data_IF_971318074571
#
_entry.id   IF_971318074571
#
_cell.length_a   1.000
_cell.length_b   1.000
_cell.length_c   1.000
_cell.angle_alpha   90.00
_cell.angle_beta   90.00
_cell.angle_gamma   90.00
#
_symmetry.space_group_name_H-M   'P 1'
#
loop_
_entity.id
_entity.type
_entity.pdbx_description
1 polymer ?
#
# COMPACT_ATOMS: atom_id res chain seq x y z
N UNK A 1 31.42 12.92 0.65
CA UNK A 1 29.96 13.21 1.07
C UNK A 1 29.42 14.35 -0.08
N UNK A 2 30.02 15.64 0.44
CA UNK A 2 29.80 17.15 -0.17
C UNK A 2 29.82 16.65 -1.49
N UNK A 3 31.35 16.21 -2.20
CA UNK A 3 31.47 15.90 -3.61
C UNK A 3 30.15 15.11 -4.05
N UNK A 4 29.37 14.62 -3.58
CA UNK A 4 28.25 13.91 -4.10
C UNK A 4 26.96 14.78 -4.42
N UNK A 5 26.55 15.37 -3.18
CA UNK A 5 25.60 16.42 -2.64
C UNK A 5 25.71 17.55 -4.17
N UNK A 6 27.40 18.17 -4.85
CA UNK A 6 27.58 18.09 -5.79
C UNK A 6 27.09 18.00 -7.44
N UNK A 7 26.47 16.84 -7.25
CA UNK A 7 25.93 16.35 -8.65
C UNK A 7 24.23 16.11 -8.60
N UNK A 8 23.79 16.97 -7.69
CA UNK A 8 22.41 17.39 -7.45
C UNK A 8 22.00 18.06 -8.97
N UNK A 9 20.76 17.58 -9.69
CA UNK A 9 21.14 18.30 -11.19
C UNK A 9 19.54 18.73 -11.15
N UNK A 10 18.29 18.02 -9.84
CA UNK A 10 16.95 18.36 -10.10
C UNK A 10 16.91 18.76 -8.51
N UNK A 11 16.71 20.61 -8.84
CA UNK A 11 16.38 20.64 -7.60
C UNK A 11 17.42 21.35 -6.48
N UNK A 12 17.09 21.68 -5.14
CA UNK A 12 18.35 22.05 -4.44
C UNK A 12 17.93 21.49 -3.53
N UNK A 13 19.19 21.97 -2.51
CA UNK A 13 19.92 21.32 -1.07
C UNK A 13 20.05 22.25 -0.04
N UNK A 14 19.76 22.80 1.12
CA UNK A 14 20.11 23.63 2.00
C UNK A 14 21.00 22.50 3.04
N UNK A 15 22.16 22.61 3.52
CA UNK A 15 22.47 21.59 4.47
C UNK A 15 23.00 22.81 5.74
N UNK A 16 22.77 22.28 6.48
CA UNK A 16 23.05 22.77 8.11
C UNK A 16 23.72 22.22 8.85
N UNK A 17 25.53 22.45 8.77
CA UNK A 17 26.64 21.50 9.69
C UNK A 17 26.44 21.84 11.02
N UNK A 18 26.67 20.97 11.91
CA UNK A 18 26.92 21.09 13.52
C UNK A 18 26.93 22.04 14.03
N UNK A 19 28.17 23.01 13.59
CA UNK A 19 29.53 24.54 13.62
C UNK A 19 28.04 25.29 13.15
N UNK A 20 26.66 25.56 12.50
CA UNK A 20 26.39 26.48 12.42
C UNK A 20 26.40 27.14 10.89
N UNK A 21 27.37 26.43 10.31
CA UNK A 21 27.69 26.52 8.86
C UNK A 21 26.46 26.27 7.50
N UNK A 22 25.93 26.66 7.17
CA UNK A 22 25.26 26.66 5.84
C UNK A 22 26.21 26.13 4.56
N UNK A 23 25.94 25.20 3.39
CA UNK A 23 26.12 24.34 2.46
C UNK A 23 24.87 24.53 1.43
N UNK A 24 24.64 25.03 0.59
CA UNK A 24 23.90 24.70 -0.59
C UNK A 24 24.41 23.89 -1.81
N UNK A 25 23.74 22.59 -2.48
CA UNK A 25 23.95 22.15 -3.29
C UNK A 25 22.60 22.18 -4.55
N UNK A 26 23.21 22.50 -5.33
CA UNK A 26 22.51 22.16 -6.78
C UNK A 26 21.67 23.45 -7.25
N UNK A 27 21.42 23.55 -8.03
CA UNK A 27 20.62 25.00 -8.34
C UNK A 27 19.31 25.25 -8.13
N UNK A 28 19.05 26.58 -7.31
CA UNK A 28 17.72 27.62 -7.36
C UNK A 28 17.56 28.01 -8.91
N UNK A 29 16.55 28.11 -9.07
CA UNK A 29 15.79 29.20 -9.90
C UNK A 29 14.96 30.25 -8.60
N UNK A 30 15.82 31.49 -8.84
CA UNK A 30 15.00 32.45 -8.08
C UNK A 30 13.69 32.88 -8.51
N UNK A 31 12.94 32.33 -7.28
CA UNK A 31 11.29 32.22 -7.28
C UNK A 31 10.81 33.81 -8.13
N UNK A 32 11.89 34.95 -8.15
CA UNK A 32 11.50 36.51 -8.90
C UNK A 32 11.35 36.61 -10.58
N UNK A 33 12.05 34.97 -10.91
CA UNK A 33 12.44 34.89 -12.24
C UNK A 33 11.54 33.76 -13.20
N UNK A 34 11.03 33.12 -11.98
CA UNK A 34 10.42 31.69 -12.97
C UNK A 34 8.71 32.23 -13.21
N UNK A 35 8.44 31.72 -14.53
CA UNK A 35 7.03 31.33 -14.35
C UNK A 35 6.36 29.97 -13.99
N UNK A 36 5.33 30.19 -13.50
CA UNK A 36 4.99 28.17 -12.69
C UNK A 36 5.70 27.24 -13.80
N UNK A 37 5.37 26.93 -14.97
CA UNK A 37 6.18 26.33 -15.75
C UNK A 37 7.40 26.17 -15.25
N UNK A 38 8.59 27.19 -15.19
CA UNK A 38 9.91 26.85 -14.67
C UNK A 38 9.95 26.74 -13.23
N UNK A 39 9.44 27.00 -12.84
CA UNK A 39 9.71 26.69 -10.64
C UNK A 39 8.76 25.54 -10.57
N UNK A 40 7.97 24.66 -11.47
CA UNK A 40 7.80 22.92 -11.81
C UNK A 40 9.28 22.15 -12.07
N UNK A 41 9.70 22.91 -13.04
CA UNK A 41 10.91 22.72 -14.10
C UNK A 41 11.99 22.40 -12.69
N UNK A 42 12.24 23.02 -11.65
CA UNK A 42 13.54 23.36 -11.12
C UNK A 42 13.23 22.05 -9.95
N UNK A 43 12.84 21.35 -9.75
CA UNK A 43 12.92 20.60 -8.56
C UNK A 43 12.35 21.06 -7.39
N UNK A 44 12.33 19.99 -5.98
CA UNK A 44 12.28 20.24 -4.73
C UNK A 44 13.51 20.95 -4.06
N UNK A 45 13.17 22.14 -3.35
CA UNK A 45 13.48 22.71 -2.23
C UNK A 45 14.08 22.13 -1.13
N UNK A 46 14.59 21.48 -0.86
CA UNK A 46 15.04 20.42 0.89
C UNK A 46 16.03 21.65 1.61
N UNK A 47 15.85 21.76 2.91
CA UNK A 47 17.06 21.56 4.06
C UNK A 47 17.07 20.63 5.03
N UNK A 48 18.29 20.26 5.21
CA UNK A 48 18.68 19.17 6.26
C UNK A 48 19.26 19.96 7.59
N UNK A 49 19.04 20.02 8.61
CA UNK A 49 19.57 20.57 9.82
C UNK A 49 20.68 19.17 10.19
N UNK A 50 21.75 18.94 10.51
CA UNK A 50 22.53 18.14 10.79
C UNK A 50 22.96 18.42 12.52
N UNK A 51 22.23 17.42 13.42
CA UNK A 51 22.32 17.12 14.84
C UNK A 51 23.82 16.92 14.95
N UNK A 52 24.61 15.87 14.30
CA UNK A 52 25.57 15.69 14.51
C UNK A 52 26.64 14.73 13.10
N UNK A 53 27.36 14.27 12.53
CA UNK A 53 27.64 13.42 11.06
C UNK A 53 27.64 12.32 11.22
N UNK A 54 26.81 11.69 11.84
CA UNK A 54 26.39 10.40 11.78
C UNK A 54 25.66 10.17 10.29
N UNK A 55 24.70 11.04 10.43
CA UNK A 55 23.99 10.67 8.75
C UNK A 55 24.88 10.01 7.69
N UNK A 56 26.17 10.60 7.09
CA UNK A 56 26.90 10.43 6.77
C UNK A 56 27.92 9.21 6.77
N UNK A 57 27.88 8.84 7.50
CA UNK A 57 28.68 7.20 8.24
C UNK A 57 27.87 6.17 7.72
N UNK A 58 26.31 6.47 8.00
CA UNK A 58 25.34 5.82 8.21
C UNK A 58 24.69 5.44 7.07
N UNK A 59 24.84 6.73 5.96
CA UNK A 59 24.38 6.23 4.26
C UNK A 59 24.97 5.74 3.63
N UNK A 60 26.63 5.75 4.20
CA UNK A 60 27.65 5.38 3.72
C UNK A 60 28.29 3.66 3.81
N UNK A 61 27.20 3.25 4.88
CA UNK A 61 27.51 2.53 5.14
C UNK A 61 26.15 1.01 4.74
N UNK A 62 25.30 1.53 5.09
CA UNK A 62 23.92 1.22 4.83
C UNK A 62 23.13 1.83 3.56
N UNK A 63 22.83 2.83 2.77
CA UNK A 63 22.47 3.31 1.62
C UNK A 63 21.28 4.33 2.56
N UNK A 64 20.51 3.75 2.01
CA UNK A 64 19.14 4.67 2.05
C UNK A 64 18.20 4.13 3.13
N UNK A 65 18.84 3.03 3.93
CA UNK A 65 18.13 2.30 5.34
C UNK A 65 19.29 3.08 5.97
N UNK A 66 20.76 3.55 5.76
CA UNK A 66 21.19 4.02 6.53
C UNK A 66 21.17 5.92 6.73
N UNK A 67 20.42 6.20 5.62
CA UNK A 67 19.94 7.42 5.79
C UNK A 67 18.70 7.67 6.58
N UNK A 68 17.70 6.60 6.52
CA UNK A 68 16.29 6.29 7.39
C UNK A 68 16.94 6.63 8.45
N UNK A 69 17.73 5.59 9.10
CA UNK A 69 18.11 5.04 10.32
C UNK A 69 18.44 6.06 10.90
N UNK A 70 19.01 6.80 10.00
CA UNK A 70 19.76 8.30 10.70
C UNK A 70 18.86 9.40 10.75
N UNK A 71 18.12 9.64 10.30
CA UNK A 71 16.57 10.25 10.64
C UNK A 71 15.81 9.83 11.80
N UNK A 72 15.56 7.79 12.07
CA UNK A 72 14.79 7.58 13.37
C UNK A 72 15.74 8.16 14.41
N UNK A 73 17.33 8.07 14.40
CA UNK A 73 17.85 8.29 15.30
C UNK A 73 17.86 9.29 16.20
N UNK A 74 17.29 10.61 15.04
CA UNK A 74 17.29 12.11 15.34
C UNK A 74 18.67 12.91 15.10
N UNK A 75 19.63 12.31 14.42
CA UNK A 75 20.86 12.85 13.83
C UNK A 75 20.95 13.93 12.62
N UNK A 76 19.33 13.79 12.18
CA UNK A 76 19.35 15.09 11.36
C UNK A 76 17.64 15.66 11.69
N UNK A 77 17.26 17.09 11.08
CA UNK A 77 16.37 17.47 10.78
C UNK A 77 15.86 18.28 9.68
N UNK A 78 14.55 18.21 9.54
CA UNK A 78 14.27 19.03 8.24
C UNK A 78 12.79 19.67 8.41
N UNK A 79 12.63 20.55 7.79
CA UNK A 79 11.43 21.82 7.21
C UNK A 79 10.16 20.61 6.72
N UNK A 80 11.07 19.97 5.98
CA UNK A 80 9.73 19.24 4.58
C UNK A 80 10.03 17.74 4.73
N UNK A 81 10.38 16.60 5.20
CA UNK A 81 10.69 14.71 5.11
C UNK A 81 10.15 14.84 3.62
N UNK A 82 9.24 15.58 3.19
CA UNK A 82 8.86 14.97 1.69
C UNK A 82 9.35 15.50 0.65
N UNK A 83 9.99 16.79 0.66
CA UNK A 83 10.95 17.69 0.25
C UNK A 83 12.67 16.97 -0.06
N UNK A 84 12.67 16.63 0.84
CA UNK A 84 14.04 15.82 1.26
C UNK A 84 14.14 14.68 0.37
N UNK A 85 12.99 13.47 0.01
CA UNK A 85 12.53 12.42 -0.55
C UNK A 85 12.47 12.35 -2.04
N UNK A 86 12.11 13.28 -1.98
CA UNK A 86 11.70 13.75 -3.54
C UNK A 86 13.18 14.15 -4.28
N UNK A 87 13.63 14.89 -3.83
CA UNK A 87 14.96 15.34 -4.12
C UNK A 87 15.52 14.08 -3.85
N UNK A 88 15.71 13.46 -3.36
CA UNK A 88 16.80 11.97 -3.36
C UNK A 88 16.16 10.79 -4.45
N UNK A 89 14.96 11.10 -4.17
CA UNK A 89 14.13 10.17 -5.85
C UNK A 89 14.62 10.61 -6.76
N UNK A 90 14.30 12.06 -7.46
CA UNK A 90 15.03 12.38 -8.51
C UNK A 90 16.33 12.50 -9.20
N UNK A 91 17.56 12.54 -8.08
CA UNK A 91 18.69 12.51 -8.05
C UNK A 91 19.09 10.92 -7.98
N UNK A 92 18.28 10.08 -8.22
CA UNK A 92 18.63 8.93 -7.47
C UNK A 92 19.95 8.17 -8.63
N UNK A 93 19.96 8.43 -9.73
CA UNK A 93 20.93 7.98 -10.81
C UNK A 93 22.39 8.72 -10.53
N UNK A 94 22.27 10.30 -10.42
CA UNK A 94 24.21 11.05 -10.03
C UNK A 94 23.99 10.30 -8.11
N UNK A 95 23.36 9.69 -7.72
CA UNK A 95 23.87 10.01 -6.15
C UNK A 95 23.84 7.86 -6.45
N UNK A 96 23.75 7.74 -6.90
CA UNK A 96 23.30 6.22 -7.10
C UNK A 96 24.94 5.10 -7.11
N UNK A 97 25.91 5.76 -7.59
CA UNK A 97 27.12 4.95 -7.23
C UNK A 97 27.85 5.06 -5.02
N UNK A 98 27.36 6.21 -5.10
CA UNK A 98 27.43 6.50 -3.47
C UNK A 98 26.43 5.77 -2.68
N UNK A 99 25.41 5.52 -2.68
CA UNK A 99 24.22 5.52 -1.83
C UNK A 99 24.46 3.69 -1.95
N UNK A 100 24.82 3.22 -2.85
CA UNK A 100 24.64 1.79 -3.24
C UNK A 100 25.77 1.25 -3.48
N UNK A 101 26.59 1.85 -3.83
CA UNK A 101 28.37 0.94 -4.30
C UNK A 101 29.52 -0.18 -3.67
N UNK A 102 28.79 -0.05 -2.16
CA UNK A 102 28.95 -1.18 -1.38
C UNK A 102 28.38 -2.12 -1.54
N UNK A 103 28.25 -3.39 -1.71
CA UNK A 103 27.70 -4.72 -1.87
C UNK A 103 27.77 -5.38 -0.67
N UNK A 104 28.91 -5.15 0.13
CA UNK A 104 28.45 -5.98 1.69
C UNK A 104 27.47 -5.99 2.87
N UNK A 105 26.93 -4.71 2.35
CA UNK A 105 25.78 -4.21 3.22
C UNK A 105 24.40 -5.34 2.73
N UNK A 106 24.48 -5.73 1.81
CA UNK A 106 23.54 -6.65 1.65
C UNK A 106 23.33 -8.22 2.25
N UNK A 107 24.58 -8.70 2.64
CA UNK A 107 24.84 -10.10 3.06
C UNK A 107 23.77 -10.28 4.64
N UNK A 108 23.95 -8.94 5.45
CA UNK A 108 23.14 -9.01 6.91
C UNK A 108 21.68 -8.87 6.35
N UNK A 109 21.16 -7.98 5.57
CA UNK A 109 19.85 -8.05 5.00
C UNK A 109 19.56 -9.02 4.24
N UNK A 110 20.11 -9.62 3.81
CA UNK A 110 19.31 -10.73 2.69
C UNK A 110 18.75 -11.79 4.25
N UNK A 111 19.98 -12.28 5.27
CA UNK A 111 19.54 -13.13 6.19
C UNK A 111 18.54 -12.38 7.03
N UNK A 112 17.70 -11.27 7.32
CA UNK A 112 17.17 -10.99 7.89
C UNK A 112 15.66 -10.95 6.81
N UNK A 113 15.88 -10.78 5.64
CA UNK A 113 14.90 -11.02 4.93
C UNK A 113 14.16 -12.52 5.04
N UNK A 114 15.21 -13.45 5.08
CA UNK A 114 14.90 -14.84 5.05
C UNK A 114 14.03 -15.33 6.08
N UNK A 115 14.14 -14.72 7.36
CA UNK A 115 13.56 -15.01 9.23
C UNK A 115 12.25 -14.44 8.51
N UNK A 116 11.63 -12.80 7.82
CA UNK A 116 10.58 -12.64 7.49
C UNK A 116 9.73 -13.22 6.67
N UNK A 117 9.95 -14.20 5.85
CA UNK A 117 9.04 -15.36 5.39
C UNK A 117 8.16 -15.51 5.36
N UNK A 118 6.69 -15.37 4.59
CA UNK A 118 5.77 -15.31 4.59
C UNK A 118 4.89 -16.65 4.63
N UNK A 119 6.04 -17.35 5.16
CA UNK A 119 5.10 -18.96 6.01
C UNK A 119 3.99 -18.42 6.28
N UNK A 120 2.36 -19.61 6.72
CA UNK A 120 1.59 -19.45 7.40
C UNK A 120 1.86 -18.52 9.02
N UNK A 121 2.52 -19.14 9.70
CA UNK A 121 2.62 -18.51 11.42
C UNK A 121 3.52 -16.97 10.55
N UNK A 122 4.53 -17.20 9.70
CA UNK A 122 5.23 -15.92 9.20
C UNK A 122 4.59 -14.64 8.74
N UNK A 123 3.76 -14.89 8.09
CA UNK A 123 2.05 -14.19 7.66
C UNK A 123 1.23 -13.71 8.77
N UNK A 124 1.38 -14.70 9.60
CA UNK A 124 -0.06 -13.86 10.66
C UNK A 124 1.12 -12.91 11.60
N UNK A 125 2.40 -13.75 11.99
CA UNK A 125 3.49 -12.87 13.02
C UNK A 125 3.41 -11.24 12.10
N UNK A 126 4.11 -10.97 10.45
CA UNK A 126 4.09 -10.21 10.08
C UNK A 126 2.65 -9.19 10.26
N UNK A 127 1.49 -9.88 10.39
CA UNK A 127 0.45 -8.68 10.04
C UNK A 127 0.39 -8.36 11.97
N UNK A 128 0.61 -9.02 12.72
CA UNK A 128 0.02 -8.85 14.07
C UNK A 128 1.12 -7.78 14.54
N UNK A 129 2.50 -8.29 13.94
CA UNK A 129 3.27 -6.43 14.19
C UNK A 129 3.07 -5.30 13.71
N UNK A 130 2.16 -5.03 12.24
CA UNK A 130 1.51 -3.63 11.74
C UNK A 130 0.36 -3.45 12.10
N UNK A 131 -0.48 -4.56 12.50
CA UNK A 131 -1.78 -3.92 12.71
C UNK A 131 -2.56 -3.68 14.41
N UNK A 132 -1.15 -4.65 15.13
CA UNK A 132 -1.51 -4.29 17.04
C UNK A 132 -1.11 -3.33 17.13
N UNK A 133 -0.75 -2.22 16.50
CA UNK A 133 -0.73 -0.78 16.66
C UNK A 133 -2.21 -0.59 17.17
N UNK A 134 -3.17 -0.97 17.22
CA UNK A 134 -4.36 -1.05 17.43
C UNK A 134 -5.68 -0.57 17.07
N UNK A 135 -6.92 0.01 16.83
CA UNK A 135 -7.84 0.54 15.75
C UNK A 135 -7.64 2.12 16.23
N UNK A 136 -7.44 2.41 17.54
CA UNK A 136 -7.64 4.18 18.03
C UNK A 136 -5.96 4.56 17.08
N UNK A 137 -4.89 3.93 17.20
CA UNK A 137 -4.34 4.30 16.81
C UNK A 137 -4.26 4.93 15.19
N UNK A 138 -4.80 4.26 14.23
CA UNK A 138 -5.46 4.07 13.01
C UNK A 138 -6.38 5.37 12.60
N UNK A 139 -7.30 5.35 13.46
CA UNK A 139 -9.00 6.42 14.04
C UNK A 139 -8.39 7.79 13.62
N UNK A 140 -7.14 7.83 14.14
CA UNK A 140 -6.17 9.13 14.06
C UNK A 140 -6.23 9.82 12.87
N UNK A 141 -5.80 9.07 11.85
CA UNK A 141 -4.99 9.18 10.51
C UNK A 141 -5.86 8.86 9.19
N UNK A 142 -6.66 8.04 9.44
CA UNK A 142 -7.73 7.40 8.19
C UNK A 142 -8.70 8.42 8.28
N UNK A 143 -9.58 8.22 7.12
CA UNK A 143 -11.11 8.49 7.10
C UNK A 143 -11.85 7.77 8.32
N UNK A 144 -13.14 8.15 8.37
CA UNK A 144 -13.98 7.65 9.05
C UNK A 144 -14.30 5.95 8.60
N UNK A 145 -13.79 6.02 7.32
CA UNK A 145 -14.42 4.61 6.76
C UNK A 145 -13.17 3.68 7.36
N UNK A 146 -11.99 4.06 8.10
CA UNK A 146 -11.29 3.06 8.12
C UNK A 146 -10.59 2.57 7.23
N UNK A 147 -10.72 2.82 6.20
CA UNK A 147 -9.82 2.51 4.70
C UNK A 147 -8.42 2.69 4.71
N UNK A 148 -7.87 1.92 4.96
CA UNK A 148 -6.09 1.89 4.44
C UNK A 148 -5.67 1.39 3.33
N UNK A 149 -5.82 1.89 2.33
CA UNK A 149 -5.60 1.75 1.16
C UNK A 149 -5.54 3.02 0.07
N UNK A 150 -5.47 2.81 -0.91
CA UNK A 150 -5.58 4.19 -1.81
C UNK A 150 -6.69 4.71 -2.10
N UNK A 151 -7.28 5.89 -2.33
CA UNK A 151 -8.52 6.48 -2.31
C UNK A 151 -8.32 7.37 -3.97
N UNK A 152 -9.55 6.45 -4.51
CA UNK A 152 -9.26 7.09 -5.64
C UNK A 152 -10.39 8.43 -6.23
N UNK A 153 -9.37 9.63 -6.47
CA UNK A 153 -10.21 10.59 -7.05
C UNK A 153 -10.35 11.24 -8.15
N UNK A 154 -9.56 10.35 -9.34
CA UNK A 154 -10.40 10.35 -10.89
C UNK A 154 -9.89 12.20 -11.21
N UNK A 155 -8.92 12.50 -10.63
CA UNK A 155 -8.88 13.90 -11.17
C UNK A 155 -9.65 14.69 -10.65
N UNK A 156 -11.17 14.78 -9.37
CA UNK A 156 -11.35 15.40 -8.85
C UNK A 156 -11.01 16.43 -7.96
N UNK A 157 -10.25 17.07 -7.33
CA UNK A 157 -9.71 17.80 -6.19
C UNK A 157 -10.62 17.88 -4.93
N UNK A 158 -11.88 17.70 -5.31
CA UNK A 158 -12.45 18.58 -4.55
C UNK A 158 -12.91 17.26 -3.76
N UNK A 159 -13.20 16.35 -3.82
CA UNK A 159 -13.71 14.94 -3.37
C UNK A 159 -12.87 15.17 -1.57
N UNK A 160 -13.56 14.46 -0.56
CA UNK A 160 -13.32 14.53 0.59
C UNK A 160 -12.52 12.77 0.57
N UNK A 161 -11.76 12.54 1.49
CA UNK A 161 -10.54 11.03 1.34
C UNK A 161 -11.88 10.56 1.86
N UNK A 162 -12.93 9.63 2.25
CA UNK A 162 -14.32 9.32 2.54
C UNK A 162 -14.02 9.23 1.14
N UNK A 163 -15.38 10.23 0.63
CA UNK A 163 -15.92 10.32 -0.55
C UNK A 163 -15.08 9.37 -2.12
N UNK A 164 -13.69 9.74 -1.55
CA UNK A 164 -12.48 9.21 -3.01
C UNK A 164 -12.37 7.64 -2.20
N UNK A 165 -12.34 7.11 -0.98
CA UNK A 165 -12.47 6.24 -0.96
C UNK A 165 -13.80 4.94 -1.12
N UNK A 166 -15.52 5.70 -1.02
CA UNK A 166 -16.40 4.93 -1.86
C UNK A 166 -16.06 4.93 -3.14
N UNK A 167 -15.83 5.94 -3.89
CA UNK A 167 -15.04 5.94 -5.53
C UNK A 167 -14.71 4.86 -5.93
N UNK A 168 -13.58 4.38 -4.93
CA UNK A 168 -12.69 3.36 -5.27
C UNK A 168 -13.58 2.17 -5.19
N UNK A 169 -14.26 1.44 -4.17
CA UNK A 169 -15.06 0.46 -3.82
C UNK A 169 -16.45 0.59 -5.31
N UNK A 170 -16.88 1.47 -5.72
CA UNK A 170 -18.04 1.84 -6.85
C UNK A 170 -16.71 1.27 -7.58
N UNK A 171 -15.89 1.53 -8.32
CA UNK A 171 -14.96 1.31 -9.16
C UNK A 171 -15.10 0.01 -9.47
N UNK A 172 -14.22 -1.02 -8.07
CA UNK A 172 -14.51 -2.14 -8.01
C UNK A 172 -15.73 -2.80 -8.43
N UNK A 173 -17.12 -2.87 -8.06
CA UNK A 173 -18.00 -3.52 -7.87
C UNK A 173 -18.63 -3.27 -9.36
N UNK A 174 -18.32 -2.29 -10.11
CA UNK A 174 -18.32 -1.83 -11.35
C UNK A 174 -18.02 -2.71 -12.74
N UNK A 175 -16.86 -3.08 -12.14
CA UNK A 175 -15.80 -4.39 -12.45
C UNK A 175 -16.18 -5.42 -12.43
N UNK A 176 -16.59 -5.88 -11.01
CA UNK A 176 -17.21 -7.17 -11.33
C UNK A 176 -18.50 -7.42 -11.91
N UNK A 177 -19.62 -6.32 -11.91
CA UNK A 177 -21.03 -6.40 -12.29
C UNK A 177 -21.02 -7.62 -13.53
N UNK A 178 -20.23 -7.50 -14.42
CA UNK A 178 -20.62 -8.56 -15.43
C UNK A 178 -20.56 -10.14 -15.04
N UNK A 179 -19.72 -10.23 -13.69
CA UNK A 179 -19.88 -12.00 -13.45
C UNK A 179 -21.34 -12.19 -12.82
N UNK A 180 -21.99 -10.97 -12.15
CA UNK A 180 -23.15 -11.46 -11.66
C UNK A 180 -24.72 -11.65 -12.85
N UNK A 181 -24.04 -10.56 -14.12
CA UNK A 181 -25.40 -10.37 -15.32
C UNK A 181 -24.73 -11.66 -15.99
N UNK A 182 -24.29 -12.49 -15.93
CA UNK A 182 -23.79 -13.31 -17.11
C UNK A 182 -24.82 -14.76 -16.90
N UNK A 183 -25.35 -14.95 -15.37
CA UNK A 183 -26.24 -15.72 -15.19
C UNK A 183 -27.97 -15.17 -14.86
N UNK A 184 -28.85 -15.65 -15.79
CA UNK A 184 -30.22 -15.50 -15.87
C UNK A 184 -30.45 -16.85 -15.62
N UNK A 185 -30.17 -17.60 -14.10
CA UNK A 185 -31.07 -18.65 -13.43
C UNK A 185 -30.35 -19.77 -13.17
N UNK A 186 -28.73 -19.78 -12.70
CA UNK A 186 -27.83 -20.72 -12.00
C UNK A 186 -27.78 -19.81 -10.52
N UNK A 187 -28.30 -19.78 -9.04
CA UNK A 187 -27.20 -20.12 -8.52
C UNK A 187 -26.76 -20.76 -7.96
N UNK A 188 -25.15 -20.80 -8.46
CA UNK A 188 -24.57 -21.67 -7.81
C UNK A 188 -24.35 -21.64 -6.20
N UNK A 189 -24.70 -22.91 -5.44
CA UNK A 189 -24.99 -22.73 -4.02
C UNK A 189 -23.68 -22.89 -3.57
N UNK A 190 -22.99 -21.41 -3.03
CA UNK A 190 -22.47 -20.31 -2.37
C UNK A 190 -21.92 -22.19 -1.02
N UNK A 191 -20.46 -22.05 -1.40
CA UNK A 191 -20.44 -23.01 0.16
C UNK A 191 -20.63 -22.66 1.44
N UNK A 192 -21.24 -21.77 1.23
CA UNK A 192 -21.85 -20.87 2.50
C UNK A 192 -23.33 -20.88 2.16
N UNK A 193 -23.76 -21.67 2.86
CA UNK A 193 -25.56 -21.51 3.32
C UNK A 193 -25.44 -20.28 4.73
N UNK A 194 -26.08 -18.92 4.21
CA UNK A 194 -26.42 -18.94 5.34
C UNK A 194 -27.66 -19.36 5.93
N UNK A 195 -27.65 -18.79 7.06
CA UNK A 195 -28.25 -19.73 8.48
C UNK A 195 -29.98 -19.80 7.81
N UNK A 196 -31.08 -20.77 7.26
CA UNK A 196 -31.50 -21.08 6.97
C UNK A 196 -32.98 -20.21 7.77
N UNK A 197 -33.34 -18.95 7.62
CA UNK A 197 -34.63 -18.59 8.25
C UNK A 197 -35.07 -18.03 7.03
N UNK A 198 -36.02 -18.85 6.46
CA UNK A 198 -37.10 -18.46 5.35
C UNK A 198 -38.04 -17.56 6.15
N UNK A 199 -37.79 -16.24 5.68
CA UNK A 199 -38.30 -15.19 6.20
C UNK A 199 -38.90 -14.77 4.36
N UNK A 200 -40.48 -14.74 4.63
CA UNK A 200 -41.31 -13.86 3.15
C UNK A 200 -40.59 -12.31 2.79
N UNK A 201 -39.89 -12.55 1.73
CA UNK A 201 -39.90 -11.24 1.41
C UNK A 201 -38.36 -10.65 0.75
N UNK A 202 -37.42 -11.86 1.01
CA UNK A 202 -36.46 -11.69 1.13
C UNK A 202 -35.74 -11.36 -0.85
N UNK A 203 -35.38 -10.53 -0.83
CA UNK A 203 -34.68 -10.21 -2.46
C UNK A 203 -33.36 -11.25 -2.27
N UNK A 204 -33.64 -12.10 -3.70
CA UNK A 204 -32.29 -13.38 -3.64
C UNK A 204 -31.24 -12.27 -4.01
N UNK A 205 -29.73 -12.63 -3.37
CA UNK A 205 -28.55 -12.07 -3.56
C UNK A 205 -28.31 -11.49 -5.09
N UNK A 206 -28.11 -10.82 -4.98
CA UNK A 206 -27.03 -10.69 -6.88
C UNK A 206 -26.24 -11.77 -7.51
N UNK A 207 -25.35 -11.89 -6.22
CA UNK A 207 -24.03 -12.67 -6.35
C UNK A 207 -23.48 -12.95 -4.86
N UNK A 208 -22.63 -13.84 -5.41
CA UNK A 208 -21.43 -13.99 -4.15
C UNK A 208 -19.98 -13.39 -4.44
N UNK A 209 -19.43 -12.65 -3.45
CA UNK A 209 -18.02 -11.88 -3.14
C UNK A 209 -17.42 -12.83 -2.05
N UNK A 210 -15.89 -12.97 -2.61
CA UNK A 210 -15.02 -13.34 -1.52
C UNK A 210 -14.20 -12.34 -1.53
N UNK A 211 -13.92 -11.49 -0.39
CA UNK A 211 -12.85 -10.65 -0.23
C UNK A 211 -12.06 -11.08 0.40
N UNK A 212 -10.67 -10.86 -0.21
CA UNK A 212 -9.58 -11.67 0.31
C UNK A 212 -8.38 -10.64 1.02
N UNK A 213 -8.59 -10.36 2.67
CA UNK A 213 -7.86 -9.43 3.16
C UNK A 213 -9.07 -8.32 3.24
N UNK A 214 -10.10 -8.46 4.18
CA UNK A 214 -10.92 -7.39 4.22
C UNK A 214 -10.93 -6.26 5.41
N UNK A 215 -10.10 -6.01 5.81
CA UNK A 215 -9.67 -4.82 6.53
C UNK A 215 -10.30 -5.00 7.76
N UNK A 216 -10.93 -3.73 8.03
CA UNK A 216 -11.90 -3.19 8.76
C UNK A 216 -13.18 -3.31 8.10
N UNK A 217 -13.68 -3.97 7.15
CA UNK A 217 -15.08 -4.46 6.22
C UNK A 217 -15.47 -2.94 5.62
N UNK A 218 -14.79 -2.45 4.96
CA UNK A 218 -15.47 -0.93 4.20
C UNK A 218 -16.24 -1.30 3.16
N UNK A 219 -15.55 -2.45 2.38
CA UNK A 219 -15.63 -2.91 0.82
C UNK A 219 -16.75 -4.08 1.18
N UNK A 220 -17.07 -4.82 1.85
CA UNK A 220 -17.46 -6.09 2.34
C UNK A 220 -19.07 -4.73 2.76
N UNK A 221 -19.13 -4.01 3.51
CA UNK A 221 -20.33 -3.17 3.87
C UNK A 221 -20.57 -2.84 2.44
N UNK A 222 -19.51 -2.18 1.81
CA UNK A 222 -20.37 -1.57 0.66
C UNK A 222 -20.63 -2.12 -0.71
N UNK A 223 -20.66 -3.50 -0.71
CA UNK A 223 -21.05 -4.69 -1.39
C UNK A 223 -21.97 -5.64 -1.74
N UNK A 224 -22.31 -5.36 0.30
CA UNK A 224 -23.14 -5.64 1.06
C UNK A 224 -24.43 -4.60 0.75
N UNK A 225 -23.96 -3.37 0.70
CA UNK A 225 -25.64 -2.22 0.56
C UNK A 225 -25.53 -2.52 -1.13
N UNK A 226 -24.70 -3.28 -1.78
CA UNK A 226 -25.35 -3.51 -3.63
C UNK A 226 -26.12 -4.75 -3.38
N UNK A 227 -26.06 -5.24 -2.46
CA UNK A 227 -27.26 -6.45 -2.66
C UNK A 227 -26.41 -7.55 -2.63
N UNK A 228 -24.99 -7.65 -2.52
CA UNK A 228 -23.95 -8.53 -2.72
C UNK A 228 -24.62 -9.49 -1.21
N UNK A 229 -23.98 -10.89 -1.61
CA UNK A 229 -23.46 -11.81 -0.20
C UNK A 229 -21.77 -11.90 -0.23
N UNK A 230 -21.25 -11.67 0.73
CA UNK A 230 -19.71 -11.68 1.08
C UNK A 230 -19.13 -12.20 1.76
N UNK A 231 -18.36 -12.72 1.44
CA UNK A 231 -17.52 -13.58 2.29
C UNK A 231 -16.02 -12.91 2.79
N UNK A 232 -16.10 -12.27 3.50
CA UNK A 232 -14.56 -11.84 4.08
C UNK A 232 -13.48 -12.17 4.98
N UNK A 233 -12.15 -12.54 4.40
CA UNK A 233 -11.09 -13.43 5.42
C UNK A 233 -9.72 -12.37 5.53
N UNK A 234 -9.71 -12.20 6.90
CA UNK A 234 -8.79 -11.40 7.58
C UNK A 234 -7.92 -12.51 8.22
N UNK A 235 -6.37 -11.68 8.75
CA UNK A 235 -5.31 -12.82 9.54
C UNK A 235 -5.40 -11.92 11.40
N UNK A 236 -6.56 -10.79 10.90
CA UNK A 236 -6.22 -9.82 12.53
C UNK A 236 -7.07 -10.17 13.26
N UNK A 237 -7.20 -10.20 14.16
CA UNK A 237 -8.36 -10.27 15.57
C UNK A 237 -9.26 -9.29 15.28
N UNK A 238 -8.27 -8.13 15.53
CA UNK A 238 -8.35 -6.57 15.67
C UNK A 238 -9.62 -5.76 14.48
N UNK A 239 -9.18 -6.24 14.06
CA UNK A 239 -9.98 -6.02 12.16
C UNK A 239 -10.79 -6.64 12.01
N UNK A 240 -10.71 -8.02 12.48
CA UNK A 240 -12.02 -8.94 12.25
C UNK A 240 -13.46 -8.49 13.30
N UNK A 241 -12.67 -8.20 14.82
CA UNK A 241 -13.80 -7.74 15.56
C UNK A 241 -14.10 -6.47 15.18
N UNK A 242 -13.68 -5.53 14.55
CA UNK A 242 -14.00 -3.95 14.21
C UNK A 242 -15.12 -4.55 13.30
N UNK A 243 -14.68 -5.06 11.96
CA UNK A 243 -15.00 -5.52 10.61
C UNK A 243 -16.76 -5.77 11.27
N UNK A 244 -16.71 -7.01 11.97
CA UNK A 244 -17.58 -7.49 12.46
C UNK A 244 -18.72 -6.45 13.36
N UNK A 245 -18.32 -5.80 14.29
CA UNK A 245 -19.05 -5.03 14.79
C UNK A 245 -19.93 -3.92 13.29
N UNK A 246 -19.09 -3.23 12.73
CA UNK A 246 -19.39 -2.23 11.56
C UNK A 246 -20.58 -2.62 10.62
N UNK A 247 -20.92 -4.38 10.24
CA UNK A 247 -21.38 -5.28 9.90
C UNK A 247 -22.67 -4.98 10.30
N UNK A 248 -22.36 -5.29 11.88
CA UNK A 248 -23.65 -5.50 12.62
C UNK A 248 -24.77 -4.43 12.76
N UNK A 249 -23.20 -2.95 13.23
CA UNK A 249 -24.75 -1.63 13.19
C UNK A 249 -25.26 -1.37 11.79
N UNK A 250 -24.69 -1.91 10.86
CA UNK A 250 -25.33 -1.48 9.36
C UNK A 250 -26.29 -2.38 8.97
N UNK A 251 -26.77 -3.07 9.84
CA UNK A 251 -27.75 -4.54 9.83
C UNK A 251 -27.72 -5.46 8.51
N UNK A 252 -26.11 -5.84 7.85
CA UNK A 252 -26.00 -6.10 7.66
C UNK A 252 -25.31 -7.53 7.40
N UNK A 253 -25.71 -8.28 8.65
CA UNK A 253 -24.83 -9.60 9.52
C UNK A 253 -25.50 -10.93 8.60
N UNK A 254 -26.70 -10.54 8.08
CA UNK A 254 -27.09 -11.95 7.01
C UNK A 254 -26.58 -11.74 5.66
N UNK A 255 -25.94 -10.55 5.27
CA UNK A 255 -25.32 -10.85 4.15
C UNK A 255 -23.83 -10.91 4.17
N UNK A 256 -23.16 -10.81 5.15
CA UNK A 256 -21.48 -11.11 5.70
C UNK A 256 -20.96 -11.48 6.60
N UNK A 257 -20.12 -12.55 5.59
CA UNK A 257 -19.83 -13.29 6.73
C UNK A 257 -18.09 -12.82 6.62
N UNK A 258 -17.61 -12.62 7.80
CA UNK A 258 -16.36 -12.36 8.16
C UNK A 258 -15.32 -13.43 8.97
N UNK A 259 -14.00 -14.13 8.56
CA UNK A 259 -13.56 -15.03 9.35
C UNK A 259 -12.23 -14.50 9.25
N UNK A 260 -11.40 -15.24 10.51
CA UNK A 260 -10.41 -15.61 10.68
C UNK A 260 -9.75 -16.70 9.70
N UNK A 261 -9.18 -16.29 8.77
CA UNK A 261 -8.86 -17.41 8.20
C UNK A 261 -7.59 -17.02 6.53
N UNK A 262 -6.98 -18.03 6.68
CA UNK A 262 -5.86 -17.69 5.65
C UNK A 262 -6.14 -17.98 4.19
N UNK A 263 -6.45 -17.01 3.61
CA UNK A 263 -6.58 -17.37 1.99
C UNK A 263 -6.29 -18.65 0.58
N UNK A 264 -5.16 -19.10 1.46
CA UNK A 264 -4.95 -20.51 1.06
C UNK A 264 -5.64 -21.70 1.65
N UNK A 265 -6.35 -21.33 2.53
CA UNK A 265 -7.17 -22.81 3.01
C UNK A 265 -9.02 -21.90 2.57
N UNK A 266 -8.82 -21.35 2.14
CA UNK A 266 -10.25 -21.08 1.53
C UNK A 266 -10.78 -22.12 0.20
N UNK A 267 -11.62 -22.56 0.51
CA UNK A 267 -12.27 -23.74 -0.30
C UNK A 267 -13.53 -23.47 -1.35
N UNK A 268 -14.42 -22.07 -1.11
CA UNK A 268 -15.49 -21.90 -1.87
C UNK A 268 -15.40 -21.58 -3.30
N UNK A 269 -16.59 -21.53 -4.02
CA UNK A 269 -16.06 -20.69 -5.01
C UNK A 269 -17.18 -19.64 -4.91
N UNK A 270 -16.50 -18.84 -5.64
CA UNK A 270 -17.51 -16.98 -6.11
C UNK A 270 -17.64 -16.75 -7.49
N UNK A 271 -18.74 -15.77 -7.31
CA UNK A 271 -18.80 -15.14 -8.67
C UNK A 271 -17.96 -13.92 -8.83
N UNK A 272 -17.25 -13.24 -8.10
CA UNK A 272 -16.70 -12.30 -7.67
C UNK A 272 -15.72 -12.62 -6.84
N UNK A 273 -14.13 -11.78 -7.24
CA UNK A 273 -13.31 -11.97 -6.08
C UNK A 273 -12.99 -10.17 -5.67
N UNK A 274 -12.35 -10.16 -4.49
CA UNK A 274 -11.95 -8.72 -4.18
C UNK A 274 -10.64 -8.74 -4.06
N UNK A 275 -9.61 -7.64 -3.84
CA UNK A 275 -8.42 -8.16 -3.49
C UNK A 275 -8.01 -6.60 -3.19
N UNK A 276 -7.57 -5.94 -2.00
CA UNK A 276 -7.23 -4.75 -2.11
C UNK A 276 -6.14 -4.55 -1.20
N UNK A 277 -4.86 -4.23 -1.67
CA UNK A 277 -3.80 -3.95 -1.10
C UNK A 277 -3.47 -4.71 -0.11
N UNK A 278 -3.55 -6.55 -0.39
CA UNK A 278 -3.16 -7.77 0.27
C UNK A 278 -2.03 -8.10 -0.36
N UNK A 279 -2.21 -8.26 -1.53
CA UNK A 279 -1.06 -8.77 -2.48
C UNK A 279 0.34 -8.54 -2.22
N UNK A 280 0.61 -7.76 -1.72
CA UNK A 280 1.85 -6.92 -1.28
C UNK A 280 2.45 -7.95 0.03
N UNK A 281 1.75 -8.01 1.06
CA UNK A 281 2.01 -8.84 1.83
C UNK A 281 1.90 -10.58 1.46
N UNK A 282 1.50 -11.44 0.23
CA UNK A 282 2.30 -11.97 0.20
C UNK A 282 3.56 -12.89 -0.38
N UNK A 283 4.21 -12.05 -0.93
CA UNK A 283 5.66 -12.32 -1.02
C UNK A 283 5.67 -13.38 -2.25
N UNK A 284 6.86 -12.95 -2.86
CA UNK A 284 7.22 -13.17 -4.64
C UNK A 284 7.00 -15.01 -4.26
N UNK A 285 7.78 -15.49 -3.37
CA UNK A 285 7.53 -16.94 -3.63
C UNK A 285 6.18 -17.73 -3.24
N UNK A 286 5.15 -16.74 -2.71
CA UNK A 286 3.65 -17.25 -2.76
C UNK A 286 2.78 -16.97 -3.48
N UNK A 287 3.35 -16.17 -4.42
CA UNK A 287 2.40 -15.29 -5.62
C UNK A 287 1.81 -16.50 -6.79
N UNK A 288 2.59 -17.44 -6.96
CA UNK A 288 1.85 -18.88 -7.40
C UNK A 288 0.73 -19.44 -6.44
N UNK A 289 0.86 -19.31 -5.48
CA UNK A 289 -0.16 -20.09 -4.48
C UNK A 289 -1.23 -19.11 -4.42
N UNK A 290 -1.11 -17.51 -4.54
CA UNK A 290 -2.25 -16.93 -4.89
C UNK A 290 -3.16 -16.93 -5.58
N UNK A 291 -2.19 -16.59 -6.96
CA UNK A 291 -3.00 -16.87 -8.11
C UNK A 291 -3.98 -18.01 -8.12
N UNK A 292 -3.08 -19.18 -7.69
CA UNK A 292 -3.97 -20.67 -8.14
C UNK A 292 -5.35 -20.51 -6.87
N UNK A 293 -5.28 -20.34 -5.91
CA UNK A 293 -6.14 -20.12 -5.45
C UNK A 293 -7.40 -18.89 -5.50
N UNK A 294 -7.33 -18.17 -6.11
CA UNK A 294 -8.12 -16.99 -6.99
C UNK A 294 -8.58 -17.57 -7.57
N UNK A 295 -8.08 -18.62 -8.77
CA UNK A 295 -8.43 -19.27 -10.16
C UNK A 295 -9.16 -20.26 -9.63
N UNK A 296 -9.17 -21.10 -8.58
CA UNK A 296 -9.92 -21.98 -7.95
C UNK A 296 -11.19 -21.72 -7.48
N UNK A 297 -11.40 -20.50 -6.81
CA UNK A 297 -11.76 -19.46 -6.02
C UNK A 297 -12.97 -18.97 -6.73
N UNK A 298 -13.10 -18.75 -7.90
CA UNK A 298 -13.44 -18.09 -9.08
C UNK A 298 -14.46 -18.83 -9.77
N UNK A 299 -15.37 -18.59 -9.90
CA UNK A 299 -16.39 -19.52 -10.61
C UNK A 299 -16.03 -19.17 -12.21
N UNK A 300 -16.69 -20.01 -13.13
CA UNK A 300 -15.99 -20.37 -14.89
C UNK A 300 -16.23 -18.87 -15.26
N UNK A 301 -17.33 -18.22 -14.92
CA UNK A 301 -18.02 -16.64 -15.59
C UNK A 301 -17.44 -15.57 -14.80
N UNK A 302 -16.77 -15.94 -13.08
CA UNK A 302 -16.81 -14.74 -12.74
C UNK A 302 -15.65 -13.66 -12.77
N UNK A 303 -15.15 -13.38 -12.67
CA UNK A 303 -14.41 -11.83 -12.33
C UNK A 303 -13.43 -11.55 -10.96
N UNK A 304 -12.49 -11.75 -10.94
CA UNK A 304 -11.90 -10.82 -9.95
C UNK A 304 -11.21 -9.43 -10.37
N UNK A 305 -11.40 -9.12 -9.12
CA UNK A 305 -10.48 -7.73 -9.29
C UNK A 305 -9.51 -7.29 -8.37
N UNK A 306 -8.20 -7.37 -8.37
CA UNK A 306 -7.17 -7.46 -7.33
C UNK A 306 -7.02 -5.42 -7.54
N UNK A 307 -6.62 -5.11 -6.55
CA UNK A 307 -5.46 -3.61 -6.59
C UNK A 307 -4.33 -3.85 -5.76
N UNK A 308 -3.52 -3.65 -6.20
CA UNK A 308 -1.99 -3.43 -5.87
C UNK A 308 -1.41 -3.08 -5.66
N UNK A 309 -0.24 -2.08 -5.27
CA UNK A 309 1.06 -1.43 -5.13
C UNK A 309 1.92 -2.65 -6.20
N UNK A 310 2.42 -2.00 -7.49
CA UNK A 310 3.54 -2.59 -8.08
C UNK A 310 4.31 -1.19 -8.55
N UNK A 311 5.91 -1.99 -8.61
CA UNK A 311 7.32 -1.03 -8.57
C UNK A 311 7.22 -1.05 -10.24
N UNK A 312 8.05 -0.01 -10.83
CA UNK A 312 8.60 0.15 -12.07
C UNK A 312 9.48 -0.81 -12.67
N UNK A 313 9.37 -1.53 -13.42
CA UNK A 313 10.08 -2.56 -14.24
C UNK A 313 11.43 -2.33 -14.27
N UNK A 314 12.06 -1.05 -14.22
CA UNK A 314 13.56 -1.24 -14.30
C UNK A 314 14.38 -0.79 -12.72
N UNK A 315 13.19 -0.83 -11.72
CA UNK A 315 13.60 -1.18 -10.36
C UNK A 315 13.33 -2.31 -10.19
N UNK A 316 12.85 -3.15 -10.47
CA UNK A 316 12.23 -4.54 -10.13
C UNK A 316 13.20 -5.56 -9.82
N UNK A 317 14.21 -5.46 -10.79
CA UNK A 317 15.33 -6.16 -10.39
C UNK A 317 16.63 -6.02 -9.16
N UNK A 318 16.42 -5.10 -8.75
CA UNK A 318 17.45 -4.25 -7.82
C UNK A 318 16.44 -4.45 -6.63
N UNK A 319 14.80 -3.58 -6.30
CA UNK A 319 14.23 -4.00 -5.51
C UNK A 319 14.31 -5.53 -4.52
N UNK A 320 14.17 -6.74 -5.94
CA UNK A 320 14.16 -7.91 -5.77
C UNK A 320 15.35 -8.37 -4.95
N UNK A 321 16.49 -8.17 -4.64
CA UNK A 321 18.01 -8.33 -4.68
C UNK A 321 18.45 -7.53 -3.36
N UNK A 322 17.16 -6.59 -2.89
CA UNK A 322 17.64 -6.07 -1.70
C UNK A 322 16.65 -5.69 -0.83
N UNK A 323 16.65 -5.19 0.02
CA UNK A 323 15.64 -4.99 1.47
C UNK A 323 15.36 -3.35 1.10
N UNK A 324 14.32 -2.61 1.36
CA UNK A 324 14.11 -1.27 1.48
C UNK A 324 13.64 -1.31 2.84
N UNK A 325 13.23 0.13 3.38
CA UNK A 325 12.80 0.82 4.60
C UNK A 325 11.94 0.36 5.21
N UNK A 326 11.01 0.23 3.76
CA UNK A 326 8.96 -0.60 3.93
C UNK A 326 9.35 -1.93 4.63
N UNK A 327 10.01 -2.50 4.11
CA UNK A 327 10.55 -4.26 4.25
C UNK A 327 11.44 -4.07 5.63
N UNK A 328 12.18 -3.61 6.41
CA UNK A 328 12.72 -3.54 7.89
C UNK A 328 11.96 -2.55 8.77
N UNK A 329 11.63 -1.71 8.62
CA UNK A 329 10.40 -0.78 9.62
C UNK A 329 9.41 -1.27 9.80
N UNK A 330 8.19 -1.34 8.46
CA UNK A 330 6.54 -1.52 8.80
C UNK A 330 6.19 -2.59 7.84
N UNK A 331 6.60 -3.37 6.70
CA UNK A 331 5.45 -4.20 6.00
C UNK A 331 6.89 -5.54 5.86
N UNK A 332 7.41 -5.88 7.28
CA UNK A 332 8.48 -7.63 6.87
C UNK A 332 7.73 -8.49 6.33
N UNK A 333 8.41 -8.52 5.12
CA UNK A 333 8.30 -10.07 3.96
C UNK A 333 7.35 -9.32 2.87
N UNK A 334 6.95 -7.88 3.21
CA UNK A 334 6.31 -7.31 1.86
C UNK A 334 7.17 -7.42 0.77
N UNK A 335 6.48 -7.47 -0.62
CA UNK A 335 6.61 -7.63 -1.75
C UNK A 335 6.47 -7.18 -3.18
N UNK A 336 6.58 -6.31 -3.78
CA UNK A 336 5.68 -5.42 -4.93
C UNK A 336 5.98 -5.90 -6.19
N UNK A 337 5.06 -6.55 -6.90
CA UNK A 337 5.29 -6.53 -7.96
C UNK A 337 5.71 -5.71 -9.27
N UNK A 338 6.11 -6.02 -10.42
CA UNK A 338 5.59 -5.13 -11.74
C UNK A 338 4.11 -5.38 -12.55
N UNK A 339 3.99 -4.70 -13.15
CA UNK A 339 2.92 -4.98 -14.06
C UNK A 339 2.82 -6.11 -14.67
N UNK A 340 4.09 -6.49 -15.25
CA UNK A 340 4.37 -7.90 -16.18
C UNK A 340 4.83 -8.77 -15.48
N UNK A 341 5.02 -8.81 -13.95
CA UNK A 341 4.99 -9.93 -13.33
C UNK A 341 3.54 -10.87 -12.48
N UNK A 342 2.92 -9.25 -12.55
CA UNK A 342 1.59 -10.21 -11.94
C UNK A 342 0.65 -10.86 -13.04
N UNK A 343 1.06 -9.94 -14.12
CA UNK A 343 0.52 -10.45 -15.42
C UNK A 343 0.91 -11.90 -15.67
N UNK A 344 2.10 -12.38 -15.68
CA UNK A 344 2.37 -13.65 -15.95
C UNK A 344 2.46 -15.09 -14.87
N UNK A 345 2.49 -13.97 -13.77
CA UNK A 345 1.74 -14.79 -12.74
C UNK A 345 0.57 -15.66 -12.82
N UNK A 346 -0.66 -14.37 -13.08
CA UNK A 346 -1.83 -15.07 -13.22
C UNK A 346 -2.12 -15.63 -14.26
N UNK A 347 -1.46 -15.61 -15.63
CA UNK A 347 -1.71 -16.33 -16.60
C UNK A 347 -1.10 -17.71 -16.51
N UNK A 348 -0.01 -17.86 -15.78
CA UNK A 348 0.45 -19.27 -15.29
C UNK A 348 -0.45 -19.98 -14.27
N UNK A 349 -1.62 -19.07 -13.64
CA UNK A 349 -2.70 -19.90 -12.57
C UNK A 349 -3.64 -20.08 -13.76
N UNK A 350 -3.91 -20.01 -15.15
CA UNK A 350 -4.99 -19.92 -15.73
C UNK A 350 -6.03 -18.96 -15.95
N UNK A 351 -5.61 -17.80 -15.12
CA UNK A 351 -6.26 -16.78 -15.28
C UNK A 351 -5.85 -15.48 -16.42
N UNK A 352 -6.03 -14.49 -16.98
CA UNK A 352 -5.91 -13.38 -17.88
C UNK A 352 -6.37 -11.81 -16.82
N UNK A 353 -5.64 -11.19 -17.26
CA UNK A 353 -5.89 -9.82 -17.21
C UNK A 353 -6.32 -9.63 -18.41
N UNK A 354 -7.84 -8.87 -17.98
CA UNK A 354 -8.54 -8.18 -19.05
C UNK A 354 -8.86 -7.02 -18.83
N UNK A 355 -8.62 -5.61 -17.70
CA UNK A 355 -8.40 -4.92 -17.62
C UNK A 355 -7.02 -4.31 -16.45
N UNK A 356 -6.72 -3.59 -16.50
CA UNK A 356 -6.23 -2.88 -15.70
C UNK A 356 -6.07 -1.24 -15.71
N UNK A 357 -6.28 -0.83 -14.33
CA UNK A 357 -6.24 0.83 -14.31
C UNK A 357 -5.48 1.41 -13.45
N UNK A 358 -4.12 2.10 -13.65
CA UNK A 358 -3.35 2.73 -12.81
C UNK A 358 -3.85 4.40 -12.32
N UNK A 359 -3.72 4.74 -11.00
CA UNK A 359 -4.24 5.85 -10.36
C UNK A 359 -2.89 5.98 -9.17
N UNK A 360 -2.15 5.75 -9.26
CA UNK A 360 -0.80 5.95 -8.42
C UNK A 360 -1.15 7.92 -7.83
N UNK A 361 -0.69 8.53 -8.33
CA UNK A 361 -0.99 10.22 -8.35
C UNK A 361 -1.84 10.16 -7.40
N UNK A 362 -3.38 9.48 -7.33
CA UNK A 362 -4.19 9.43 -6.35
C UNK A 362 -3.92 8.91 -4.99
N UNK A 363 -3.05 7.95 -5.12
CA UNK A 363 -1.97 7.34 -3.74
C UNK A 363 -1.18 8.08 -2.97
N UNK A 364 -0.56 9.04 -3.97
CA UNK A 364 0.34 10.25 -3.53
C UNK A 364 -0.18 11.08 -3.04
N UNK A 365 -1.37 11.17 -3.30
CA UNK A 365 -2.63 12.36 -2.63
C UNK A 365 -3.34 11.71 -1.50
N UNK A 366 -3.18 10.33 -1.63
CA UNK A 366 -3.76 9.71 -0.27
C UNK A 366 -3.44 9.86 0.71
N UNK A 367 -1.81 9.58 1.09
CA UNK A 367 -0.18 9.26 1.87
C UNK A 367 -0.08 10.40 2.16
N UNK A 368 -0.12 11.84 1.38
CA UNK A 368 -0.31 13.59 1.65
C UNK A 368 -1.12 13.68 2.71
N UNK A 369 -2.76 13.27 2.42
CA UNK A 369 -4.16 13.56 3.47
C UNK A 369 -3.41 12.97 4.95
N UNK A 370 -3.02 11.41 4.53
CA UNK A 370 -3.16 10.82 6.07
C UNK A 370 -1.20 11.29 6.72
N UNK A 371 -0.74 11.45 5.93
CA UNK A 371 0.60 12.25 6.54
C UNK A 371 0.28 13.89 7.16
N UNK A 372 -0.28 14.84 6.70
CA UNK A 372 -0.66 15.67 7.24
C UNK A 372 -1.97 15.25 8.46
N UNK A 373 -2.62 14.41 8.14
CA UNK A 373 -3.15 14.05 9.43
C UNK A 373 -2.94 13.77 10.70
N UNK A 374 -1.95 12.66 10.39
CA UNK A 374 -1.06 11.97 11.29
C UNK A 374 -0.12 13.17 12.32
N UNK A 375 0.61 14.48 11.60
CA UNK A 375 1.38 15.11 12.17
C UNK A 375 0.34 15.95 12.80
N UNK A 376 -0.92 16.39 12.47
CA UNK A 376 -2.02 17.13 13.33
C UNK A 376 -2.16 16.79 14.47
N UNK A 377 -2.35 15.20 14.51
CA UNK A 377 -2.73 14.42 15.73
C UNK A 377 -1.64 14.11 16.76
N UNK A 378 -0.17 14.39 16.31
CA UNK A 378 0.59 14.05 16.96
C UNK A 378 1.00 13.58 18.64
N UNK A 379 -0.08 14.79 19.29
CA UNK A 379 0.12 14.74 20.72
C UNK A 379 -0.81 13.49 21.15
N UNK A 380 -1.71 13.66 20.05
CA UNK A 380 -2.53 12.20 20.72
C UNK A 380 -1.98 10.72 20.48
N UNK A 381 -1.64 11.15 19.39
CA UNK A 381 -0.10 9.70 19.20
C UNK A 381 0.61 9.53 20.81
N UNK A 382 1.05 10.38 21.09
CA UNK A 382 2.00 10.37 22.36
C UNK A 382 1.47 10.02 23.35
N UNK A 383 0.28 10.62 23.67
CA UNK A 383 -0.93 10.04 24.43
C UNK A 383 -1.20 8.60 24.73
N UNK A 384 -1.13 8.18 23.63
CA UNK A 384 -1.21 6.37 22.94
C UNK A 384 -0.58 5.86 23.89
N UNK A 385 1.22 6.34 24.13
CA UNK A 385 1.91 5.62 24.54
C UNK A 385 2.96 5.60 23.86
N UNK A 386 3.31 5.94 22.39
CA UNK A 386 4.17 5.61 20.96
C UNK A 386 5.24 6.91 21.13
N UNK A 387 6.06 6.51 21.36
CA UNK A 387 7.44 7.49 21.28
C UNK A 387 8.12 8.33 20.33
N UNK A 388 8.92 9.04 20.43
CA UNK A 388 9.18 10.26 18.99
C UNK A 388 9.79 9.25 18.36
N UNK A 389 10.91 8.15 18.36
CA UNK A 389 11.10 7.28 17.30
C UNK A 389 10.09 6.60 16.50
N UNK A 390 8.84 5.70 17.08
CA UNK A 390 7.84 5.73 16.39
C UNK A 390 7.14 7.03 15.62
N UNK A 391 6.63 7.70 16.08
CA UNK A 391 6.55 8.67 15.22
C UNK A 391 7.40 9.49 14.10
N UNK A 392 8.82 9.13 14.08
CA UNK A 392 9.83 9.45 12.88
C UNK A 392 9.55 8.27 11.69
N UNK A 393 9.16 7.29 12.50
CA UNK A 393 9.21 5.95 11.61
C UNK A 393 7.78 6.51 10.93
N UNK A 394 6.43 6.24 11.10
CA UNK A 394 5.21 6.62 10.94
C UNK A 394 5.58 7.92 9.69
N UNK A 395 6.03 9.05 9.97
CA UNK A 395 5.89 10.20 9.13
C UNK A 395 7.18 10.36 7.84
N UNK A 396 8.48 9.13 8.10
CA UNK A 396 9.03 8.93 6.86
C UNK A 396 8.60 7.77 6.27
N UNK A 397 7.71 6.84 7.06
CA UNK A 397 7.07 5.69 5.82
C UNK A 397 6.07 6.64 5.18
N UNK A 398 5.48 7.29 6.03
CA UNK A 398 4.03 8.35 4.54
C UNK A 398 4.45 9.01 3.36
N UNK A 399 6.04 9.74 4.30
CA UNK A 399 6.40 10.59 3.04
C UNK A 399 7.58 9.78 2.11
N UNK A 400 7.90 8.92 2.27
CA UNK A 400 8.40 7.74 1.46
C UNK A 400 7.61 7.36 0.57
N UNK A 401 6.53 6.75 0.91
CA UNK A 401 5.81 6.27 -0.09
C UNK A 401 5.13 7.14 -0.90
N UNK A 402 4.74 8.63 -0.66
CA UNK A 402 4.35 9.70 -1.33
C UNK A 402 5.02 10.24 -2.16
N UNK A 403 6.54 10.11 -1.69
CA UNK A 403 7.39 10.70 -2.87
C UNK A 403 7.34 9.38 -3.99
N UNK A 404 7.11 8.45 -3.54
CA UNK A 404 7.59 6.83 -4.80
C UNK A 404 6.49 6.68 -5.49
N UNK A 405 5.04 7.52 -5.00
CA UNK A 405 3.95 7.44 -5.99
C UNK A 405 4.26 8.86 -7.05
N UNK A 406 4.65 9.88 -6.43
CA UNK A 406 5.02 11.20 -7.03
C UNK A 406 5.19 10.77 -7.91
N UNK A 407 6.70 10.48 -8.01
CA UNK A 407 7.80 9.87 -8.99
C UNK A 407 7.25 8.62 -10.14
N UNK A 408 6.45 7.86 -9.98
CA UNK A 408 6.24 6.76 -10.40
C UNK A 408 7.14 5.80 -10.29
N UNK A 409 7.80 5.77 -9.16
CA UNK A 409 8.86 4.83 -8.85
C UNK A 409 7.74 3.65 -8.59
N UNK A 410 6.65 3.79 -7.96
CA UNK A 410 5.51 2.87 -7.55
C UNK A 410 4.37 3.44 -7.85
N UNK A 411 3.60 2.57 -8.29
CA UNK A 411 2.37 2.53 -8.50
C UNK A 411 1.14 2.03 -7.86
N UNK A 412 -0.37 2.09 -8.33
CA UNK A 412 -0.95 1.19 -7.80
C UNK A 412 -2.12 1.31 -8.72
N UNK A 413 -2.63 -0.37 -8.86
CA UNK A 413 -3.40 -0.73 -10.16
C UNK A 413 -4.89 -1.59 -9.57
N UNK A 414 -5.63 -1.10 -10.15
CA UNK A 414 -6.62 -2.20 -10.32
C UNK A 414 -6.59 -3.26 -11.15
N UNK A 415 -6.42 -4.67 -11.07
CA UNK A 415 -6.41 -5.72 -12.17
C UNK A 415 -7.81 -6.02 -12.45
N UNK A 416 -8.17 -6.15 -13.49
CA UNK A 416 -9.23 -7.12 -13.71
C UNK A 416 -9.24 -8.40 -14.60
N UNK A 417 -9.46 -9.59 -13.77
CA UNK A 417 -8.93 -10.80 -14.01
C UNK A 417 -10.21 -11.91 -14.28
N UNK A 418 -10.39 -12.72 -15.25
CA UNK A 418 -11.33 -13.65 -15.76
C UNK A 418 -10.37 -15.15 -16.21
N UNK A 419 -11.14 -16.62 -15.78
CA UNK A 419 -10.59 -17.39 -16.61
C UNK A 419 -9.39 -17.05 -18.13
N UNK A 420 -8.21 -17.68 -18.21
CA UNK A 420 -7.86 -17.48 -19.53
C UNK A 420 -8.39 -18.36 -21.02
N UNK A 421 -9.53 -19.36 -20.50
CA UNK A 421 -10.43 -20.51 -21.20
C UNK A 421 -11.83 -20.40 -20.60
N UNK A 422 -12.59 -19.83 -21.53
CA UNK A 422 -13.91 -19.98 -20.85
C UNK A 422 -14.25 -21.49 -20.97
N UNK A 423 -14.42 -22.12 -19.81
CA UNK A 423 -14.93 -23.37 -19.64
C UNK A 423 -16.28 -23.89 -21.07
#
# INVERSE_FOLDING_TARGET
MFRLLERIEHGSLDLYLPDGQRLSFGSRVAAHEASPERAAASGPHANIQLANWNLFSATLRAGDIGFAQSYLDGDWSTDSLIAVLELATLNRDPLQDAIYGRWWGGLITRLRHLLNRNTRAGSRRNIHAHYDLGNSFYALWLDPSMTYSSALFDGNQTLTLEQAQQQKYRRILEELQPAFEAKPGETHQAAFEPAQTTRPGRISPRGTVLEIGCGWGGFAEAAARDGLTVRGLTLSKEQLAFATQRIDQAGLAEQVQLDLCDYRDEQGRYDAIASIEMFEAVGESYWPAYFQTVHRALAPHGRAVIQTITIADELFDRYRRGSDFIQQFVFPGGMLPTVSAFAQHAERAGLRVVRSFGFGQDYARTLQLWRERFIAQIDSVRRQGFDSRFERVWEFYLAYCEAGFRHRNIDVFQFTLEHAQRP
#
